data_IF_306594525035
#
_entry.id   IF_306594525035
#
_cell.length_a   1.000
_cell.length_b   1.000
_cell.length_c   1.000
_cell.angle_alpha   90.00
_cell.angle_beta   90.00
_cell.angle_gamma   90.00
#
_symmetry.space_group_name_H-M   'P 1'
#
loop_
_entity.id
_entity.type
_entity.pdbx_description
1 polymer ?
#
# COMPACT_ATOMS: atom_id res chain seq x y z
N UNK A 1 -34.62 -19.80 6.61
CA UNK A 1 -33.99 -19.33 5.38
C UNK A 1 -32.82 -17.76 6.07
N UNK A 2 -31.54 -18.54 5.59
CA UNK A 2 -30.68 -17.68 6.00
C UNK A 2 -30.58 -16.28 5.36
N UNK A 3 -30.70 -14.98 5.71
CA UNK A 3 -30.66 -13.64 5.24
C UNK A 3 -29.39 -13.44 4.24
N UNK A 4 -29.95 -13.76 3.05
CA UNK A 4 -28.80 -13.22 1.85
C UNK A 4 -28.69 -11.44 2.55
N UNK A 5 -27.17 -11.34 2.80
CA UNK A 5 -26.94 -9.67 2.73
C UNK A 5 -27.01 -9.19 1.52
N UNK A 6 -28.10 -8.30 1.59
CA UNK A 6 -28.50 -6.99 0.23
C UNK A 6 -26.85 -6.64 -0.39
N UNK A 7 -27.16 -7.26 -1.52
CA UNK A 7 -25.70 -6.44 -2.59
C UNK A 7 -25.97 -5.11 -2.32
N UNK A 8 -25.43 -4.44 -1.39
CA UNK A 8 -24.81 -3.23 -1.40
C UNK A 8 -24.89 -2.47 -2.70
N UNK A 9 -25.39 -1.91 -3.49
CA UNK A 9 -25.48 -1.44 -4.75
C UNK A 9 -24.15 -0.39 -5.05
N UNK A 10 -23.02 -1.01 -5.33
CA UNK A 10 -22.33 -0.34 -5.93
C UNK A 10 -22.24 1.60 -6.64
N UNK A 11 -22.02 2.60 -5.88
CA UNK A 11 -22.09 3.79 -6.05
C UNK A 11 -21.12 4.24 -7.05
N UNK A 12 -21.20 5.09 -8.22
CA UNK A 12 -20.21 5.98 -9.01
C UNK A 12 -19.15 6.34 -7.87
N UNK A 13 -19.53 6.83 -6.79
CA UNK A 13 -18.44 7.54 -5.65
C UNK A 13 -17.30 6.26 -5.32
N UNK A 14 -17.58 4.95 -4.91
CA UNK A 14 -16.86 3.59 -5.07
C UNK A 14 -16.05 3.22 -5.99
N UNK A 15 -16.22 3.32 -7.40
CA UNK A 15 -15.87 3.17 -8.43
C UNK A 15 -14.49 4.30 -8.16
N UNK A 16 -15.00 5.86 -8.10
CA UNK A 16 -14.24 6.54 -8.47
C UNK A 16 -12.70 6.63 -6.72
N UNK A 17 -13.26 6.11 -6.11
CA UNK A 17 -12.46 6.18 -4.92
C UNK A 17 -11.40 4.61 -4.90
N UNK A 18 -12.03 3.54 -5.46
CA UNK A 18 -11.40 2.45 -6.35
C UNK A 18 -9.81 3.04 -7.31
N UNK A 19 -10.35 3.73 -8.30
CA UNK A 19 -9.34 3.92 -9.06
C UNK A 19 -8.32 5.06 -8.73
N UNK A 20 -8.96 5.77 -7.47
CA UNK A 20 -7.80 7.13 -7.15
C UNK A 20 -6.82 6.29 -5.87
N UNK A 21 -7.30 4.89 -5.58
CA UNK A 21 -6.02 4.23 -4.88
C UNK A 21 -4.80 3.75 -5.21
N UNK A 22 -4.43 3.38 -6.60
CA UNK A 22 -2.95 3.95 -7.30
C UNK A 22 -2.75 5.04 -7.42
N UNK A 23 -3.14 5.78 -7.49
CA UNK A 23 -2.77 7.46 -7.83
C UNK A 23 -2.51 7.95 -6.20
N UNK A 24 -3.05 7.99 -5.27
CA UNK A 24 -2.46 8.21 -4.49
C UNK A 24 -1.33 7.34 -3.49
N UNK A 25 -1.32 5.94 -3.97
CA UNK A 25 0.00 5.43 -3.22
C UNK A 25 1.11 6.10 -4.38
N UNK A 26 0.44 6.05 -6.00
CA UNK A 26 2.12 6.22 -6.64
C UNK A 26 2.80 7.33 -6.42
N UNK A 27 1.88 8.69 -5.98
CA UNK A 27 2.37 10.05 -5.21
C UNK A 27 3.73 9.64 -4.38
N UNK A 28 3.81 8.81 -3.83
CA UNK A 28 4.75 8.66 -3.10
C UNK A 28 6.19 8.75 -3.81
N UNK A 29 5.80 8.07 -5.22
CA UNK A 29 7.67 8.51 -6.31
C UNK A 29 7.94 9.81 -5.88
N UNK A 30 6.75 10.52 -6.11
CA UNK A 30 7.22 12.00 -6.59
C UNK A 30 7.67 12.96 -5.46
N UNK A 31 6.69 12.51 -3.96
CA UNK A 31 7.20 13.17 -2.62
C UNK A 31 8.12 12.42 -2.11
N UNK A 32 8.38 10.77 -2.15
CA UNK A 32 9.72 10.32 -1.57
C UNK A 32 10.76 10.22 -2.55
N UNK A 33 10.76 11.07 -3.49
CA UNK A 33 12.16 11.64 -4.11
C UNK A 33 13.17 12.50 -3.44
N UNK A 34 13.94 12.18 -2.95
CA UNK A 34 14.93 12.87 -2.27
C UNK A 34 14.56 12.81 -0.39
N UNK A 35 13.52 12.27 -0.22
CA UNK A 35 13.50 11.75 1.20
C UNK A 35 14.48 10.96 1.51
N UNK A 36 14.32 9.84 0.77
CA UNK A 36 15.42 8.57 0.86
C UNK A 36 16.90 9.60 0.35
N UNK A 37 17.85 9.39 1.49
CA UNK A 37 18.77 9.83 1.74
C UNK A 37 19.50 11.16 2.18
N UNK A 38 17.94 12.23 2.40
CA UNK A 38 18.25 13.49 3.39
C UNK A 38 17.30 12.72 4.76
N UNK A 39 16.73 11.78 4.69
CA UNK A 39 16.20 11.65 6.31
C UNK A 39 16.01 10.14 6.50
N UNK A 40 16.86 9.49 7.73
CA UNK A 40 17.13 8.02 8.32
C UNK A 40 15.24 7.67 7.78
N UNK A 41 14.84 6.16 7.60
CA UNK A 41 14.23 5.43 6.87
C UNK A 41 12.93 5.43 8.29
N UNK A 42 13.63 4.58 9.34
CA UNK A 42 12.76 4.72 10.49
C UNK A 42 12.14 6.23 10.86
N UNK A 43 13.08 7.41 11.11
CA UNK A 43 12.69 8.10 11.38
C UNK A 43 11.48 9.09 10.40
N UNK A 44 11.60 8.70 8.90
CA UNK A 44 10.76 9.21 7.71
C UNK A 44 9.50 8.74 8.51
N UNK A 45 9.09 7.15 8.41
CA UNK A 45 8.26 6.40 8.56
C UNK A 45 7.33 6.81 9.90
N UNK A 46 8.30 7.02 10.88
CA UNK A 46 7.63 7.75 12.54
C UNK A 46 6.79 9.23 12.17
N UNK A 47 7.81 9.97 11.65
CA UNK A 47 6.87 11.47 11.35
C UNK A 47 5.81 11.40 10.20
N UNK A 48 6.02 10.17 9.50
CA UNK A 48 5.06 10.57 8.39
C UNK A 48 3.54 9.53 9.40
N UNK A 49 3.30 8.71 10.16
CA UNK A 49 2.01 7.88 10.71
C UNK A 49 1.76 9.13 11.93
N UNK A 50 2.23 9.84 12.92
CA UNK A 50 2.56 10.45 13.90
C UNK A 50 2.33 11.77 13.13
N UNK A 51 2.73 12.30 12.16
CA UNK A 51 1.77 13.13 10.89
C UNK A 51 0.26 13.04 10.66
N UNK A 52 0.63 11.84 9.90
CA UNK A 52 -0.95 11.19 9.85
C UNK A 52 -2.31 10.98 11.25
N UNK A 53 -1.55 10.82 12.08
CA UNK A 53 -2.20 10.46 13.31
C UNK A 53 -2.61 11.85 13.36
N UNK A 54 -1.96 12.98 13.69
CA UNK A 54 -2.44 14.27 14.01
C UNK A 54 -3.20 14.75 13.67
N UNK A 55 -3.06 14.91 12.33
CA UNK A 55 -4.03 15.21 10.84
C UNK A 55 -5.32 14.55 11.61
N UNK A 56 -5.67 13.42 11.66
CA UNK A 56 -6.82 13.20 11.71
C UNK A 56 -7.50 12.89 13.19
N UNK A 57 -6.64 13.43 14.27
CA UNK A 57 -6.75 13.01 15.60
C UNK A 57 -8.30 14.42 15.89
N UNK A 58 -8.92 15.34 15.04
CA UNK A 58 -10.06 15.76 15.83
C UNK A 58 -11.47 14.79 15.12
N UNK A 59 -11.28 13.93 14.37
CA UNK A 59 -12.05 13.16 13.81
C UNK A 59 -12.06 11.78 15.13
N UNK A 60 -10.59 10.90 15.50
CA UNK A 60 -10.54 10.75 16.41
C UNK A 60 -11.24 10.55 17.95
N UNK A 61 -11.17 12.03 18.05
CA UNK A 61 -11.70 12.70 19.24
C UNK A 61 -13.40 12.63 19.28
N UNK A 62 -13.55 13.32 18.12
CA UNK A 62 -14.83 12.99 17.36
C UNK A 62 -15.87 11.48 17.81
N UNK A 63 -15.16 10.94 17.68
CA UNK A 63 -15.30 9.15 17.99
C UNK A 63 -14.80 8.40 19.03
N UNK A 64 -14.17 9.44 20.09
CA UNK A 64 -13.14 8.64 20.89
C UNK A 64 -14.21 7.36 21.79
N UNK A 65 -15.52 7.88 22.18
CA UNK A 65 -16.18 6.44 22.61
C UNK A 65 -15.78 5.01 21.75
N UNK A 66 -15.99 5.14 20.29
CA UNK A 66 -15.37 3.85 19.56
C UNK A 66 -14.49 3.49 19.33
N UNK A 67 -13.67 4.33 19.92
CA UNK A 67 -12.10 4.62 19.18
C UNK A 67 -11.62 3.81 20.68
N UNK A 68 -12.03 4.34 21.73
CA UNK A 68 -11.71 3.69 22.93
C UNK A 68 -12.01 2.39 23.43
N UNK A 69 -13.24 2.18 22.86
CA UNK A 69 -13.60 0.53 22.85
C UNK A 69 -13.03 -0.30 22.04
N UNK A 70 -12.93 0.20 20.93
CA UNK A 70 -12.10 -0.44 20.05
C UNK A 70 -10.70 -1.26 20.49
N UNK A 71 -9.87 0.34 21.06
CA UNK A 71 -8.55 -0.23 21.67
C UNK A 71 -8.36 -1.42 23.21
N UNK A 72 -10.00 -1.07 23.81
CA UNK A 72 -9.74 -1.63 25.08
C UNK A 72 -10.40 -2.88 24.48
N UNK A 73 -11.55 -3.34 23.70
CA UNK A 73 -11.74 -4.71 23.34
C UNK A 73 -10.75 -5.49 22.14
N UNK A 74 -10.21 -5.07 21.53
CA UNK A 74 -9.63 -5.42 20.21
C UNK A 74 -8.10 -4.95 20.24
N UNK A 75 -7.48 -5.01 21.66
CA UNK A 75 -6.27 -4.40 21.25
C UNK A 75 -4.72 -4.91 20.71
N UNK A 76 -4.86 -6.81 20.64
CA UNK A 76 -4.16 -7.22 19.66
C UNK A 76 -4.55 -7.03 18.03
N UNK A 77 -5.64 -7.07 17.99
CA UNK A 77 -5.93 -6.32 16.32
C UNK A 77 -5.59 -5.22 16.00
N UNK A 78 -5.83 -4.28 16.61
CA UNK A 78 -5.21 -2.82 17.12
C UNK A 78 -3.46 -2.94 16.48
N UNK A 79 -3.24 -3.39 17.79
CA UNK A 79 -1.96 -3.58 17.34
C UNK A 79 -0.97 -4.01 16.25
N UNK A 80 -1.41 -5.31 15.60
CA UNK A 80 -1.26 -6.09 14.92
C UNK A 80 -1.10 -5.53 13.96
N UNK A 81 -2.43 -4.76 13.44
CA UNK A 81 -3.03 -4.16 12.31
C UNK A 81 -1.48 -2.70 11.95
N UNK A 82 -1.32 -2.35 13.44
CA UNK A 82 -0.37 -1.16 13.58
C UNK A 82 1.27 -1.55 12.83
N UNK A 83 1.65 -2.99 13.49
CA UNK A 83 2.84 -3.63 13.26
C UNK A 83 3.07 -3.99 11.95
N UNK A 84 1.82 -4.68 11.13
CA UNK A 84 1.67 -5.26 9.53
C UNK A 84 1.60 -4.08 8.63
N UNK A 85 0.74 -2.82 8.85
CA UNK A 85 0.70 -1.34 8.32
C UNK A 85 1.65 -0.33 7.95
N UNK A 86 1.70 -0.18 8.88
CA UNK A 86 2.90 0.93 9.48
C UNK A 86 4.26 0.66 9.55
N UNK A 87 4.26 -0.22 10.84
CA UNK A 87 6.02 -0.44 11.27
C UNK A 87 6.42 -1.40 10.33
N UNK A 88 5.95 -2.34 9.70
CA UNK A 88 7.35 -3.18 8.73
C UNK A 88 6.52 -2.76 7.20
N UNK A 89 5.16 -2.45 6.78
CA UNK A 89 5.06 -1.52 5.59
C UNK A 89 5.58 -0.29 5.32
N UNK A 90 5.79 0.49 6.37
CA UNK A 90 6.40 2.30 6.46
C UNK A 90 7.75 1.55 6.69
N UNK A 91 8.37 1.68 8.16
CA UNK A 91 9.93 1.67 8.35
C UNK A 91 10.31 0.57 7.91
N UNK A 92 10.30 -0.90 7.80
CA UNK A 92 11.02 -1.66 7.15
C UNK A 92 11.37 -1.48 5.72
N UNK A 93 10.24 -1.27 4.89
CA UNK A 93 10.21 -0.77 3.38
C UNK A 93 11.08 0.38 2.77
N UNK A 94 11.22 1.56 3.64
CA UNK A 94 12.04 2.63 3.29
C UNK A 94 13.58 2.35 4.12
N UNK A 95 13.63 1.27 5.21
CA UNK A 95 14.85 1.03 5.21
C UNK A 95 15.29 -0.52 4.31
N UNK A 96 14.62 -1.68 3.85
CA UNK A 96 15.10 -2.25 2.47
C UNK A 96 15.83 -1.24 1.63
N UNK A 97 14.86 -0.66 0.84
CA UNK A 97 15.32 0.44 -0.09
C UNK A 97 16.16 1.22 -0.06
N UNK A 98 16.94 1.27 1.39
CA UNK A 98 18.58 2.18 1.31
C UNK A 98 19.55 0.88 0.99
N UNK A 99 19.12 -0.36 1.08
CA UNK A 99 20.32 -1.91 1.02
C UNK A 99 19.69 -2.54 -1.07
N UNK A 100 18.55 -2.17 -1.11
CA UNK A 100 18.12 -2.56 -2.23
C UNK A 100 17.80 -1.64 -3.50
N UNK A 101 17.90 -2.29 -4.79
CA UNK A 101 17.49 -0.96 -5.83
C UNK A 101 15.98 -0.55 -5.99
N UNK A 102 15.10 0.63 -6.07
CA UNK A 102 14.12 0.79 -6.21
C UNK A 102 13.02 0.34 -7.05
N UNK A 103 14.38 -0.53 -8.29
CA UNK A 103 13.49 -1.79 -9.55
C UNK A 103 13.18 -3.20 -8.45
N UNK A 104 14.44 -3.92 -7.94
CA UNK A 104 14.21 -4.64 -7.10
C UNK A 104 12.96 -4.70 -5.78
N UNK A 105 12.72 -3.38 -5.40
CA UNK A 105 11.98 -3.30 -4.46
C UNK A 105 10.90 -3.04 -5.01
N UNK A 106 10.38 -2.30 -6.38
CA UNK A 106 9.15 -2.59 -6.82
C UNK A 106 8.41 -4.36 -6.98
N UNK A 107 9.55 -4.68 -7.56
CA UNK A 107 8.89 -6.06 -8.11
C UNK A 107 8.70 -6.88 -7.24
N UNK A 108 9.17 -6.60 -5.81
CA UNK A 108 9.06 -7.64 -4.70
C UNK A 108 8.16 -7.10 -4.22
N UNK A 109 7.80 -5.88 -3.84
CA UNK A 109 6.33 -5.31 -3.54
C UNK A 109 4.71 -5.65 -3.87
N UNK A 110 5.24 -5.67 -5.27
CA UNK A 110 4.05 -6.27 -6.51
C UNK A 110 3.60 -7.23 -6.08
N UNK A 111 4.92 -8.49 -5.65
CA UNK A 111 4.29 -9.41 -4.74
C UNK A 111 2.52 -9.75 -3.71
N UNK A 112 2.97 -8.41 -3.14
CA UNK A 112 1.87 -8.13 -2.05
C UNK A 112 0.00 -8.33 -2.73
N UNK A 113 -0.05 -8.11 -4.12
CA UNK A 113 -0.93 -8.65 -4.65
C UNK A 113 -1.20 -10.13 -4.62
N UNK A 114 -0.81 -10.72 -4.70
CA UNK A 114 -0.89 -12.46 -5.35
C UNK A 114 -1.04 -12.87 -3.44
N UNK A 115 -0.11 -12.43 -2.73
CA UNK A 115 -0.54 -12.67 -1.32
C UNK A 115 -1.58 -12.32 -0.41
N UNK A 116 -1.97 -10.74 -1.39
CA UNK A 116 -3.25 -10.98 -0.35
C UNK A 116 -4.87 -11.59 -1.54
N UNK A 117 -4.61 -12.17 -2.30
CA UNK A 117 -5.33 -13.18 -2.92
C UNK A 117 -5.31 -14.75 -2.16
N UNK A 118 -4.09 -14.59 -1.87
CA UNK A 118 -3.77 -16.22 -1.26
C UNK A 118 -4.23 -16.50 -0.08
N UNK A 119 -3.72 -15.23 0.83
CA UNK A 119 -4.28 -15.04 2.27
C UNK A 119 -5.88 -15.17 2.26
N UNK A 120 -6.89 -14.20 0.77
CA UNK A 120 -8.29 -13.93 1.32
C UNK A 120 -8.87 -15.68 1.00
N UNK A 121 -7.91 -16.42 0.32
CA UNK A 121 -8.65 -17.53 -0.23
C UNK A 121 -8.39 -18.59 1.82
N UNK A 122 -7.16 -18.46 1.86
CA UNK A 122 -6.62 -19.32 3.08
C UNK A 122 -7.82 -19.02 4.22
N UNK A 123 -8.05 -17.16 4.61
CA UNK A 123 -8.39 -17.09 5.49
C UNK A 123 -10.05 -17.33 5.83
N UNK A 124 -10.28 -16.49 4.25
CA UNK A 124 -11.83 -16.20 4.18
C UNK A 124 -12.11 -17.08 2.99
N UNK A 125 -12.00 -18.15 2.44
CA UNK A 125 -12.39 -19.34 1.78
C UNK A 125 -12.85 -19.18 0.35
N UNK A 126 -12.29 -18.11 -0.05
CA UNK A 126 -12.74 -17.30 -1.30
C UNK A 126 -11.73 -18.32 -2.64
N UNK A 127 -12.68 -18.77 -3.48
CA UNK A 127 -12.17 -19.51 -5.11
C UNK A 127 -11.30 -18.42 -5.26
N UNK A 128 -10.04 -19.01 -5.89
CA UNK A 128 -9.51 -18.33 -6.59
C UNK A 128 -9.82 -18.85 -8.27
N UNK A 129 -9.94 -18.05 -8.78
CA UNK A 129 -10.28 -17.62 -10.59
C UNK A 129 -9.57 -18.18 -11.37
N UNK A 130 -9.22 -19.30 -12.00
CA UNK A 130 -7.83 -19.28 -13.35
C UNK A 130 -7.49 -17.82 -14.04
N UNK A 131 -8.81 -17.53 -14.22
CA UNK A 131 -8.54 -15.53 -15.24
C UNK A 131 -7.64 -14.95 -14.37
N UNK A 132 -7.70 -14.78 -12.82
CA UNK A 132 -7.37 -14.09 -11.86
C UNK A 132 -5.88 -14.34 -12.16
N UNK A 133 -5.51 -15.88 -11.64
CA UNK A 133 -4.51 -15.90 -11.97
C UNK A 133 -3.57 -15.66 -13.27
N UNK A 134 -4.40 -15.68 -14.43
CA UNK A 134 -3.60 -15.79 -15.75
C UNK A 134 -3.42 -13.93 -16.19
N UNK A 135 -4.77 -13.33 -15.41
CA UNK A 135 -4.55 -11.73 -15.04
C UNK A 135 -3.48 -10.86 -14.47
N UNK A 136 -3.46 -11.51 -13.19
CA UNK A 136 -1.75 -11.17 -12.65
C UNK A 136 -0.72 -11.62 -12.76
N UNK A 137 -0.64 -12.43 -13.49
CA UNK A 137 0.88 -13.11 -14.00
C UNK A 137 0.81 -12.47 -15.21
N UNK A 138 -0.08 -11.94 -16.09
CA UNK A 138 0.09 -10.95 -17.59
C UNK A 138 0.38 -9.36 -16.58
N UNK A 139 -0.32 -8.77 -15.36
CA UNK A 139 -0.02 -7.39 -14.69
C UNK A 139 1.32 -7.67 -14.44
N UNK A 140 1.46 -8.92 -13.57
CA UNK A 140 3.25 -8.56 -13.15
C UNK A 140 4.13 -8.83 -14.42
N UNK A 141 4.31 -9.52 -15.44
CA UNK A 141 4.75 -9.56 -16.69
C UNK A 141 5.04 -7.84 -16.89
N UNK A 142 4.11 -7.22 -16.98
CA UNK A 142 4.20 -5.49 -17.40
C UNK A 142 4.70 -4.41 -16.14
N UNK A 143 4.98 -4.64 -15.08
CA UNK A 143 5.13 -4.27 -13.92
C UNK A 143 6.92 -4.53 -14.33
N UNK A 144 7.14 -5.94 -14.65
CA UNK A 144 8.51 -6.36 -14.80
C UNK A 144 9.42 -5.90 -15.92
N UNK A 145 8.23 -5.26 -17.27
CA UNK A 145 8.63 -4.60 -18.50
C UNK A 145 9.15 -2.97 -17.99
N UNK A 146 8.36 -2.53 -17.04
CA UNK A 146 8.29 -0.88 -17.08
C UNK A 146 9.82 -0.79 -15.73
N UNK A 147 9.88 -1.69 -14.94
CA UNK A 147 10.91 -1.59 -14.05
C UNK A 147 11.94 -2.00 -14.54
N UNK A 148 12.26 -2.73 -14.96
CA UNK A 148 13.93 -3.27 -15.55
C UNK A 148 13.84 -2.51 -17.45
N UNK A 149 13.27 -1.72 -17.52
CA UNK A 149 13.46 -0.74 -18.77
C UNK A 149 13.64 -1.70 -19.61
N UNK A 150 12.86 -2.37 -20.17
CA UNK A 150 13.01 -3.82 -21.24
C UNK A 150 14.16 -3.98 -21.29
N UNK A 151 14.94 -4.12 -20.38
CA UNK A 151 16.13 -5.25 -20.36
C UNK A 151 15.63 -6.27 -19.53
N UNK A 152 15.34 -7.65 -20.08
CA UNK A 152 15.97 -8.82 -19.42
C UNK A 152 16.96 -9.41 -19.13
N UNK A 153 17.94 -9.06 -19.37
CA UNK A 153 19.27 -9.11 -18.96
C UNK A 153 19.26 -8.72 -17.40
N UNK A 154 18.77 -7.81 -16.92
CA UNK A 154 18.46 -7.02 -15.80
C UNK A 154 18.58 -8.05 -14.58
N UNK A 155 17.72 -9.12 -14.93
CA UNK A 155 17.21 -9.99 -14.89
C UNK A 155 18.57 -11.00 -13.47
N UNK A 156 18.72 -10.99 -14.50
CA UNK A 156 20.36 -12.11 -14.55
C UNK A 156 21.47 -11.21 -13.62
N UNK A 157 21.40 -9.65 -13.20
CA UNK A 157 22.22 -9.43 -12.09
C UNK A 157 21.58 -8.77 -11.13
N UNK A 158 20.47 -9.80 -10.64
CA UNK A 158 19.48 -9.10 -9.54
C UNK A 158 20.01 -10.25 -8.55
N UNK A 159 21.31 -9.38 -7.38
CA UNK A 159 21.87 -10.16 -6.51
C UNK A 159 20.74 -9.66 -5.27
N UNK A 160 20.23 -10.64 -4.43
CA UNK A 160 19.27 -10.80 -3.64
C UNK A 160 19.84 -10.45 -2.25
N UNK A 161 19.72 -9.31 -1.42
CA UNK A 161 20.12 -9.18 -0.31
C UNK A 161 19.21 -8.98 0.66
N UNK A 162 19.62 -8.26 1.86
CA UNK A 162 18.23 -8.53 2.88
C UNK A 162 17.58 -7.57 2.70
N UNK A 163 17.81 -6.18 1.80
CA UNK A 163 16.69 -5.32 1.33
C UNK A 163 16.01 -5.67 0.59
N UNK A 164 15.97 -6.89 -0.04
CA UNK A 164 14.92 -7.38 -0.79
C UNK A 164 14.10 -8.58 -0.27
N UNK A 165 14.45 -9.50 1.15
CA UNK A 165 13.94 -10.27 1.92
C UNK A 165 13.26 -9.38 3.05
N UNK A 166 13.66 -8.14 3.45
CA UNK A 166 12.23 -7.09 3.85
C UNK A 166 11.07 -6.72 3.59
N UNK A 167 11.86 -6.28 2.00
CA UNK A 167 10.87 -5.96 1.32
C UNK A 167 9.46 -6.98 0.89
N UNK A 168 10.04 -8.20 0.54
CA UNK A 168 8.94 -9.10 0.96
C UNK A 168 8.58 -9.85 1.79
N UNK A 169 9.05 -9.93 2.82
CA UNK A 169 8.68 -8.99 4.35
C UNK A 169 7.46 -8.62 4.23
N UNK A 170 7.61 -7.44 3.95
CA UNK A 170 6.59 -6.06 4.14
C UNK A 170 5.06 -6.53 3.03
N UNK A 171 5.75 -7.30 1.73
CA UNK A 171 5.11 -7.56 0.78
C UNK A 171 4.09 -8.69 1.58
N UNK A 172 3.89 -9.65 2.39
CA UNK A 172 3.46 -10.55 3.34
C UNK A 172 2.59 -9.73 4.22
N UNK A 173 3.68 -9.00 4.67
CA UNK A 173 2.86 -8.64 5.87
C UNK A 173 1.41 -7.54 5.11
N UNK A 174 1.82 -6.96 4.06
CA UNK A 174 0.93 -5.50 3.66
C UNK A 174 -0.32 -6.25 3.32
N UNK A 175 0.08 -8.22 2.97
CA UNK A 175 -1.19 -8.70 2.11
C UNK A 175 -2.16 -9.35 3.96
N UNK A 176 -1.57 -9.81 4.87
CA UNK A 176 -2.39 -10.40 6.12
C UNK A 176 -3.07 -8.97 6.50
N UNK A 177 -2.24 -7.79 6.37
CA UNK A 177 -2.78 -6.49 7.11
C UNK A 177 -4.27 -6.29 6.32
N UNK A 178 -4.25 -6.55 5.13
CA UNK A 178 -5.42 -6.15 4.05
C UNK A 178 -6.68 -7.29 4.00
N UNK A 179 -6.79 -8.34 4.84
CA UNK A 179 -7.06 -9.40 4.83
C UNK A 179 -7.93 -9.47 6.65
N UNK A 180 -6.67 -8.79 6.83
CA UNK A 180 -7.44 -8.59 8.33
C UNK A 180 -8.52 -7.27 8.81
N UNK A 181 -8.09 -6.27 8.04
CA UNK A 181 -9.39 -5.15 7.48
C UNK A 181 -10.59 -5.51 7.23
N UNK A 182 -10.85 -6.84 7.04
CA UNK A 182 -11.88 -7.60 7.50
C UNK A 182 -12.90 -8.09 8.00
N UNK A 183 -11.93 -7.85 9.38
CA UNK A 183 -12.59 -8.30 10.66
C UNK A 183 -13.75 -7.27 11.26
N UNK A 184 -14.81 -7.45 11.07
CA UNK A 184 -15.90 -7.04 11.55
C UNK A 184 -15.51 -5.97 12.57
N UNK A 185 -14.94 -6.30 13.44
CA UNK A 185 -14.98 -5.57 14.69
C UNK A 185 -13.97 -4.15 13.82
N UNK A 186 -13.65 -4.22 12.96
CA UNK A 186 -12.43 -2.88 12.22
C UNK A 186 -13.46 -2.46 11.39
N UNK A 187 -14.39 -3.33 10.50
CA UNK A 187 -15.40 -3.20 9.58
C UNK A 187 -16.59 -1.97 10.27
N UNK A 188 -16.63 -1.85 11.50
CA UNK A 188 -17.77 -1.61 12.27
C UNK A 188 -17.34 -0.10 12.69
N UNK A 189 -15.81 0.68 12.51
CA UNK A 189 -15.42 1.83 13.04
C UNK A 189 -15.74 3.25 11.72
N UNK A 190 -16.02 4.09 12.04
CA UNK A 190 -15.49 4.63 10.90
C UNK A 190 -14.31 4.58 10.23
N UNK A 191 -13.62 5.20 8.84
CA UNK A 191 -12.50 4.98 8.15
C UNK A 191 -12.00 5.52 8.59
N UNK A 192 -11.96 7.08 8.92
CA UNK A 192 -10.52 7.83 9.38
C UNK A 192 -10.27 7.27 10.77
N UNK A 193 -11.57 6.96 11.70
CA UNK A 193 -10.75 6.53 13.05
C UNK A 193 -10.40 5.07 13.11
N UNK A 194 -11.04 4.76 12.11
CA UNK A 194 -9.85 3.03 12.07
C UNK A 194 -8.36 3.39 11.65
N UNK A 195 -8.28 4.35 10.79
CA UNK A 195 -7.32 4.45 9.47
C UNK A 195 -6.07 5.67 11.20
N UNK A 196 -6.62 6.32 11.64
CA UNK A 196 -6.37 7.03 12.50
C UNK A 196 -5.89 6.33 13.88
N UNK A 197 -6.58 5.18 14.34
CA UNK A 197 -5.64 4.16 15.44
C UNK A 197 -4.63 3.62 14.68
N UNK A 198 -4.86 3.13 13.53
CA UNK A 198 -3.94 2.09 12.61
C UNK A 198 -2.66 3.01 12.93
N UNK A 199 -2.70 4.33 12.36
CA UNK A 199 -1.54 5.36 11.97
C UNK A 199 -0.93 5.50 13.77
N UNK A 200 -1.42 5.51 14.57
CA UNK A 200 -1.45 5.72 15.76
C UNK A 200 -0.62 4.57 16.57
N UNK A 201 -0.48 3.53 16.47
CA UNK A 201 -0.24 2.24 16.34
C UNK A 201 1.16 1.71 16.09
N UNK A 202 0.96 2.25 14.43
CA UNK A 202 2.24 1.96 13.48
C UNK A 202 3.31 3.30 14.09
N UNK A 203 2.82 4.68 14.90
CA UNK A 203 3.84 5.47 15.58
C UNK A 203 4.12 4.90 16.37
N UNK A 204 3.58 4.30 17.24
CA UNK A 204 3.96 3.49 18.91
C UNK A 204 5.37 2.78 18.56
N UNK A 205 5.07 1.75 17.30
CA UNK A 205 5.80 0.78 16.87
C UNK A 205 7.33 0.79 16.28
N UNK A 206 6.74 2.26 15.81
CA UNK A 206 8.11 3.08 14.95
C UNK A 206 8.97 3.95 16.27
N UNK A 207 8.63 3.87 16.76
CA UNK A 207 8.79 4.99 18.66
C UNK A 207 10.58 4.58 18.56
N UNK A 208 10.61 2.94 19.14
CA UNK A 208 11.67 2.25 19.11
C UNK A 208 12.74 2.49 18.16
N UNK A 209 12.76 2.18 17.40
CA UNK A 209 13.58 2.00 16.04
C UNK A 209 13.81 3.47 15.45
N UNK A 210 12.89 4.35 15.96
CA UNK A 210 13.49 5.65 15.07
C UNK A 210 14.16 5.96 16.60
N UNK A 211 14.07 6.30 17.05
CA UNK A 211 14.39 6.56 18.47
C UNK A 211 16.02 6.16 18.66
N UNK A 212 16.59 4.72 18.35
CA UNK A 212 17.42 4.50 18.45
C UNK A 212 18.66 4.65 17.03
N UNK A 213 17.71 5.49 16.14
CA UNK A 213 18.18 5.35 14.71
C UNK A 213 18.38 6.56 15.13
N UNK A 214 18.13 7.86 15.71
CA UNK A 214 18.60 9.30 15.78
C UNK A 214 19.41 8.99 16.80
N UNK A 215 19.53 8.20 17.98
CA UNK A 215 20.96 8.57 18.85
C UNK A 215 21.75 8.06 18.19
N UNK A 216 21.80 6.76 17.31
CA UNK A 216 23.07 6.45 16.15
C UNK A 216 23.31 7.46 15.03
N UNK A 217 22.84 9.21 14.94
CA UNK A 217 22.90 10.07 14.66
C UNK A 217 22.45 9.91 13.20
N UNK A 218 21.38 9.40 12.74
CA UNK A 218 20.23 9.55 12.17
C UNK A 218 19.70 11.13 11.69
N UNK A 219 19.78 10.95 10.21
CA UNK A 219 19.09 12.41 9.45
C UNK A 219 17.91 12.77 10.14
N UNK A 220 17.27 13.57 10.30
CA UNK A 220 16.15 14.83 10.45
C UNK A 220 15.78 15.32 9.54
N UNK A 221 14.99 15.21 8.92
CA UNK A 221 14.31 17.10 7.70
C UNK A 221 15.09 18.04 8.11
N UNK A 222 16.04 18.84 7.12
CA UNK A 222 16.48 19.93 7.67
C UNK A 222 16.59 20.80 7.22
N UNK A 223 15.63 20.48 5.76
CA UNK A 223 15.09 21.76 4.67
C UNK A 223 13.84 22.26 4.91
N UNK A 224 13.41 23.05 4.58
CA UNK A 224 11.70 23.32 4.37
C UNK A 224 10.95 22.22 3.14
N UNK A 225 12.13 22.19 2.38
CA UNK A 225 11.70 21.16 0.83
C UNK A 225 11.60 19.85 1.44
N UNK A 226 12.40 19.13 1.95
CA UNK A 226 12.16 18.36 3.05
C UNK A 226 10.63 17.81 3.74
N UNK A 227 10.73 19.32 4.00
CA UNK A 227 9.24 18.92 5.51
C UNK A 227 8.32 18.68 4.09
N UNK A 228 8.37 19.93 3.12
CA UNK A 228 6.65 19.85 2.13
C UNK A 228 6.64 18.73 1.84
N UNK A 229 8.23 17.90 1.30
CA UNK A 229 7.83 16.23 0.38
C UNK A 229 7.01 15.60 2.17
N UNK A 230 7.35 15.63 2.94
CA UNK A 230 7.21 14.64 4.03
C UNK A 230 5.88 14.93 4.27
N UNK A 231 5.54 16.20 4.29
CA UNK A 231 3.53 16.95 3.81
C UNK A 231 3.00 15.96 3.00
N UNK A 232 3.75 16.06 1.76
CA UNK A 232 2.84 15.65 0.77
C UNK A 232 2.80 14.32 0.70
N UNK A 233 3.70 13.84 1.43
CA UNK A 233 3.99 11.99 1.88
C UNK A 233 2.38 11.85 2.89
N UNK A 234 2.30 12.52 3.54
CA UNK A 234 1.41 12.50 4.78
C UNK A 234 0.18 12.56 4.19
N UNK A 235 -0.13 13.71 3.22
CA UNK A 235 -1.31 13.67 3.07
C UNK A 235 -1.87 12.67 1.74
N UNK A 236 -1.00 12.94 0.55
CA UNK A 236 -1.26 12.34 0.07
C UNK A 236 -1.07 10.66 -0.03
N UNK A 237 0.15 10.22 -0.33
CA UNK A 237 0.26 8.78 0.42
C UNK A 237 0.09 7.93 1.30
N UNK A 238 -0.41 8.66 2.45
CA UNK A 238 -0.81 7.92 3.22
C UNK A 238 -2.52 8.36 3.99
N UNK A 239 -2.92 9.69 3.93
CA UNK A 239 -4.18 9.64 4.50
C UNK A 239 -5.06 9.48 3.50
N UNK A 240 -5.05 9.92 2.52
CA UNK A 240 -5.64 9.91 0.79
C UNK A 240 -5.75 8.32 0.44
N UNK A 241 -4.30 7.69 0.27
CA UNK A 241 -4.57 6.56 0.02
C UNK A 241 -4.87 5.31 0.72
N UNK A 242 -4.25 5.42 1.87
CA UNK A 242 -4.82 4.20 2.64
C UNK A 242 -6.76 4.32 3.20
N UNK A 243 -7.31 5.66 3.15
CA UNK A 243 -8.32 6.03 2.66
C UNK A 243 -9.27 5.21 2.00
N UNK A 244 -8.79 5.56 1.15
CA UNK A 244 -9.09 4.73 -0.49
C UNK A 244 -9.11 3.58 -0.34
N UNK A 245 -7.98 3.44 -0.08
CA UNK A 245 -7.83 1.78 -0.16
C UNK A 245 -8.50 1.12 0.99
N UNK A 246 -8.38 1.49 2.59
CA UNK A 246 -10.02 0.67 3.24
C UNK A 246 -10.97 1.03 2.56
N UNK A 247 -11.18 2.17 2.37
CA UNK A 247 -13.05 1.90 1.77
C UNK A 247 -12.78 0.99 0.85
N UNK A 248 -11.85 0.75 -0.11
CA UNK A 248 -12.11 -0.48 -1.25
C UNK A 248 -12.47 -1.73 -0.62
N UNK A 249 -11.27 -2.15 0.37
CA UNK A 249 -11.37 -3.37 0.70
C UNK A 249 -12.56 -3.56 1.27
N UNK A 250 -13.25 -2.64 2.14
CA UNK A 250 -14.68 -2.63 2.55
C UNK A 250 -15.58 -2.85 1.74
N UNK A 251 -15.77 -2.35 0.72
CA UNK A 251 -16.55 -2.01 -0.51
C UNK A 251 -16.42 -3.42 -1.39
N UNK A 252 -15.59 -3.48 -2.04
CA UNK A 252 -15.13 -4.62 -2.84
C UNK A 252 -14.22 -6.04 -2.06
N UNK A 253 -14.04 -5.52 -1.11
CA UNK A 253 -13.16 -6.89 -0.86
C UNK A 253 -11.28 -6.74 -0.64
N UNK A 254 -10.53 -7.35 -0.14
CA UNK A 254 -9.32 -7.39 0.00
C UNK A 254 -8.48 -7.54 -1.49
N UNK A 255 -8.99 -8.57 -1.75
CA UNK A 255 -8.57 -9.28 -3.58
C UNK A 255 -8.58 -7.68 -4.38
N UNK A 256 -10.21 -7.82 -4.64
CA UNK A 256 -10.25 -6.39 -5.62
C UNK A 256 -9.57 -5.30 -5.20
N UNK A 257 -8.83 -4.56 -3.91
CA UNK A 257 -7.91 -3.77 -3.60
C UNK A 257 -6.53 -4.12 -3.98
N UNK A 258 -6.27 -5.46 -3.82
CA UNK A 258 -5.03 -6.24 -3.84
C UNK A 258 -4.82 -5.87 -5.60
N UNK A 259 -5.63 -5.76 -6.23
CA UNK A 259 -5.35 -5.83 -7.50
C UNK A 259 -4.95 -4.39 -8.07
N UNK A 260 -5.86 -3.08 -7.50
CA UNK A 260 -5.25 -1.83 -7.88
C UNK A 260 -3.88 -1.48 -7.70
N UNK A 261 -3.21 -2.33 -6.54
CA UNK A 261 -1.93 -2.02 -6.29
C UNK A 261 -0.82 -2.47 -8.15
N UNK A 262 -1.47 -3.52 -8.71
CA UNK A 262 -0.50 -3.60 -9.63
C UNK A 262 -0.73 -2.07 -10.93
N UNK A 263 -1.67 -1.15 -10.98
CA UNK A 263 -1.78 -0.24 -11.44
C UNK A 263 -0.92 0.70 -10.64
N UNK A 264 -0.05 0.43 -9.90
CA UNK A 264 0.74 1.99 -9.04
C UNK A 264 1.66 1.89 -10.11
N UNK A 265 2.44 0.79 -11.02
CA UNK A 265 4.12 1.15 -11.64
C UNK A 265 3.39 1.92 -13.06
N UNK A 266 2.49 1.47 -13.50
CA UNK A 266 1.67 2.60 -14.86
C UNK A 266 1.54 4.01 -14.07
N UNK A 267 1.01 4.19 -12.71
CA UNK A 267 0.37 5.88 -12.20
C UNK A 267 1.57 6.44 -12.13
N UNK A 268 2.52 5.68 -11.30
CA UNK A 268 3.80 6.09 -11.02
C UNK A 268 5.01 6.67 -12.21
N UNK A 269 4.85 5.99 -13.08
CA UNK A 269 5.76 6.80 -14.18
C UNK A 269 4.77 7.71 -15.03
N UNK A 270 3.77 7.75 -15.07
CA UNK A 270 2.81 9.02 -15.98
C UNK A 270 3.65 10.13 -14.45
N UNK A 271 2.95 9.85 -13.53
CA UNK A 271 3.37 10.68 -12.62
C UNK A 271 4.66 11.11 -13.07
N UNK A 272 6.00 10.34 -12.94
CA UNK A 272 6.75 11.14 -12.92
C UNK A 272 7.72 11.85 -14.53
N UNK A 273 7.18 11.25 -15.30
CA UNK A 273 6.59 12.04 -16.73
C UNK A 273 5.96 13.29 -16.62
N UNK A 274 5.37 13.81 -16.28
CA UNK A 274 4.51 14.82 -16.33
C UNK A 274 5.00 15.91 -14.95
N UNK A 275 5.44 15.39 -13.77
CA UNK A 275 5.52 16.18 -12.64
C UNK A 275 7.13 16.18 -12.44
N UNK A 276 8.55 15.60 -12.98
CA UNK A 276 9.83 15.70 -13.17
C UNK A 276 10.19 15.25 -14.40
N UNK A 277 9.63 15.34 -15.37
CA UNK A 277 10.50 15.59 -16.78
C UNK A 277 10.70 14.25 -17.13
N UNK A 278 10.61 13.05 -16.67
CA UNK A 278 11.22 12.21 -17.10
C UNK A 278 10.79 11.92 -18.53
N UNK A 279 11.63 10.69 -19.11
CA UNK A 279 11.40 10.26 -20.63
C UNK A 279 10.29 9.11 -20.49
N UNK A 280 9.48 9.44 -22.26
CA UNK A 280 8.43 8.17 -21.62
C UNK A 280 8.76 7.26 -22.78
N UNK A 281 9.33 6.04 -22.68
CA UNK A 281 9.74 5.04 -23.33
C UNK A 281 8.85 4.30 -23.48
N UNK A 282 8.69 3.65 -24.82
CA UNK A 282 8.49 2.31 -25.54
C UNK A 282 8.24 1.34 -24.49
N UNK A 283 9.14 1.14 -23.66
CA UNK A 283 9.02 -0.20 -22.70
C UNK A 283 7.66 0.10 -21.45
N UNK A 284 7.73 1.52 -21.09
CA UNK A 284 6.69 2.09 -20.27
C UNK A 284 5.40 1.99 -21.07
N UNK A 285 4.82 2.12 -22.26
CA UNK A 285 4.02 1.70 -23.15
C UNK A 285 3.59 0.41 -22.76
N UNK A 286 4.55 -0.58 -23.34
CA UNK A 286 4.04 -2.23 -23.34
C UNK A 286 3.90 -2.32 -21.90
N UNK A 287 4.62 -1.78 -20.72
CA UNK A 287 4.09 -2.57 -19.26
C UNK A 287 2.55 -1.67 -19.23
N UNK A 288 2.13 -0.62 -19.32
CA UNK A 288 0.75 0.02 -19.71
C UNK A 288 -0.41 -1.04 -19.78
N UNK A 289 0.28 -1.42 -21.04
CA UNK A 289 -0.92 -2.01 -21.29
C UNK A 289 -0.90 -3.53 -20.94
N UNK A 290 0.20 -4.25 -20.56
CA UNK A 290 0.04 -5.53 -20.47
C UNK A 290 -0.64 -5.13 -18.54
N UNK A 291 -0.48 -4.57 -17.79
CA UNK A 291 -0.97 -4.11 -16.48
C UNK A 291 -2.12 -3.82 -16.61
N UNK A 292 -2.54 -2.59 -17.37
CA UNK A 292 -4.06 -2.83 -17.53
C UNK A 292 -4.63 -3.78 -18.22
N UNK A 293 -4.53 -4.75 -19.10
CA UNK A 293 -4.71 -5.70 -19.53
C UNK A 293 -4.99 -7.07 -18.60
N UNK A 294 -3.41 -7.06 -17.54
CA UNK A 294 -4.06 -8.26 -16.96
C UNK A 294 -4.82 -7.63 -15.87
N UNK A 295 -5.00 -6.70 -15.54
CA UNK A 295 -5.89 -6.08 -14.35
C UNK A 295 -7.29 -6.06 -14.54
N UNK A 296 -7.90 -6.05 -16.29
CA UNK A 296 -9.13 -6.39 -16.61
C UNK A 296 -9.67 -7.16 -16.57
N UNK A 297 -8.67 -8.72 -17.02
CA UNK A 297 -8.66 -9.98 -17.10
C UNK A 297 -8.78 -10.58 -15.81
N UNK A 298 -8.14 -10.16 -14.89
CA UNK A 298 -8.44 -10.65 -13.52
C UNK A 298 -9.77 -10.25 -12.97
N UNK A 299 -9.99 -9.15 -13.36
CA UNK A 299 -11.54 -8.54 -12.71
C UNK A 299 -12.96 -9.09 -13.52
N UNK A 300 -12.30 -9.33 -14.73
CA UNK A 300 -13.49 -9.48 -15.52
C UNK A 300 -14.71 -10.30 -15.23
N UNK A 301 -15.89 -9.82 -15.16
CA UNK A 301 -16.92 -10.31 -14.97
C UNK A 301 -17.06 -11.55 -15.32
N UNK A 302 -17.68 -12.96 -14.46
CA UNK A 302 -18.17 -14.28 -15.45
C UNK A 302 -18.91 -13.86 -16.35
N UNK A 303 -18.50 -13.95 -17.34
CA UNK A 303 -19.78 -14.73 -17.99
C UNK A 303 -21.07 -15.59 -17.92
N UNK A 304 -21.91 -15.25 -17.46
CA UNK A 304 -23.17 -16.23 -17.18
C UNK A 304 -23.09 -17.11 -18.46
N UNK A 305 -22.10 -18.69 -18.48
CA UNK A 305 -22.47 -19.35 -18.46
C UNK A 305 -23.54 -19.84 -19.35
N UNK A 306 -24.14 -19.20 -20.53
CA UNK A 306 -25.58 -20.76 -20.73
C UNK A 306 -25.33 -21.56 -21.13
#
# INVERSE_FOLDING_TARGET
MPNTPATQQTRLTDWLIFLAVPFFFASNVVFGRGVVGEVSPFIAAFIRWIGSTLIIAPFMIADWRNCLAFVRHKTLLWLVLGILGMGICGGVVYWGLTMTTAANGTLIYTTSSLFIILFQRIFQGRPIRKLEVAGMIIAFAGVAAIVLKGDISALRHMNFNIGDFAILTAAIAFAIYSVLLRDPAARQMASFSLFGLIAFSGALVLLPPAALELAQGGMLPATPVAWAKIGGIILFASLLAFYCFTHTVRVFGPATAGITLYMMPPVSILMATVFLGESFETYHAIGIVLVTGGVIIATAPIGKGR
#
